data_IF_594229092929
#
_entry.id   IF_594229092929
#
_cell.length_a   1.000
_cell.length_b   1.000
_cell.length_c   1.000
_cell.angle_alpha   90.00
_cell.angle_beta   90.00
_cell.angle_gamma   90.00
#
_symmetry.space_group_name_H-M   'P 1'
#
loop_
_entity.id
_entity.type
_entity.pdbx_description
1 polymer ?
#
# COMPACT_ATOMS: atom_id res chain seq x y z
N UNK A 1 41.92 -8.44 34.08
CA UNK A 1 41.01 -8.71 32.70
C UNK A 1 40.17 -7.60 32.53
N UNK A 2 39.96 -7.31 31.59
CA UNK A 2 39.59 -5.75 31.65
C UNK A 2 37.94 -5.89 31.00
N UNK A 3 37.11 -5.57 31.22
CA UNK A 3 35.17 -5.85 31.21
C UNK A 3 35.17 -4.83 30.23
N UNK A 4 36.10 -4.77 29.29
CA UNK A 4 35.78 -3.52 28.22
C UNK A 4 34.73 -3.90 27.14
N UNK A 5 34.76 -4.87 26.35
CA UNK A 5 34.11 -5.75 25.36
C UNK A 5 32.64 -5.47 25.38
N UNK A 6 32.40 -6.18 26.92
CA UNK A 6 30.98 -6.26 27.17
C UNK A 6 29.73 -5.08 26.97
N UNK A 7 30.32 -3.78 27.45
CA UNK A 7 29.31 -2.56 27.03
C UNK A 7 29.10 -2.35 25.51
N UNK A 8 30.21 -2.22 25.25
CA UNK A 8 30.41 -2.24 23.42
C UNK A 8 29.83 -2.80 22.23
N UNK A 9 29.75 -4.57 22.95
CA UNK A 9 28.50 -5.83 22.29
C UNK A 9 27.23 -5.69 22.46
N UNK A 10 26.75 -5.02 23.59
CA UNK A 10 25.63 -4.86 24.12
C UNK A 10 25.03 -3.59 23.19
N UNK A 11 25.52 -2.29 23.35
CA UNK A 11 25.24 -1.33 22.17
C UNK A 11 25.10 -1.30 20.89
N UNK A 12 26.15 -2.65 20.27
CA UNK A 12 26.14 -2.99 18.80
C UNK A 12 24.79 -3.48 18.66
N UNK A 13 24.79 -4.71 19.55
CA UNK A 13 23.48 -5.04 19.52
C UNK A 13 21.90 -4.53 19.51
N UNK A 14 21.63 -3.45 20.31
CA UNK A 14 20.76 -2.82 20.87
C UNK A 14 20.49 -1.95 19.28
N UNK A 15 21.75 -1.28 18.51
CA UNK A 15 21.43 -0.56 17.50
C UNK A 15 21.22 -1.59 16.40
N UNK A 16 21.47 -2.76 15.97
CA UNK A 16 21.32 -3.95 15.52
C UNK A 16 19.37 -4.33 15.33
N UNK A 17 18.95 -3.61 16.49
CA UNK A 17 17.27 -3.92 16.47
C UNK A 17 16.41 -2.92 16.41
N UNK A 18 17.33 -1.85 15.63
CA UNK A 18 16.26 -0.80 14.96
C UNK A 18 15.92 -1.45 13.64
N UNK A 19 16.05 -2.69 13.29
CA UNK A 19 15.76 -2.69 12.03
C UNK A 19 14.45 -3.21 11.92
N UNK A 20 13.27 -2.65 11.91
CA UNK A 20 12.12 -2.68 11.70
C UNK A 20 11.96 -3.61 10.05
N UNK A 21 11.63 -4.99 10.24
CA UNK A 21 11.67 -5.67 8.93
C UNK A 21 10.24 -5.44 8.74
N UNK A 22 9.85 -4.82 7.94
CA UNK A 22 8.56 -3.88 6.98
C UNK A 22 8.23 -5.15 6.98
N UNK A 23 6.63 -5.79 7.66
CA UNK A 23 6.31 -6.88 7.09
C UNK A 23 5.56 -6.66 5.75
N UNK A 24 6.27 -7.45 4.74
CA UNK A 24 6.15 -7.97 3.59
C UNK A 24 4.66 -8.20 3.74
N UNK A 25 3.30 -7.29 2.79
CA UNK A 25 1.92 -7.73 2.96
C UNK A 25 2.40 -8.76 1.73
N UNK A 26 2.56 -10.34 1.50
CA UNK A 26 2.05 -11.32 0.61
C UNK A 26 1.16 -10.62 -0.56
N UNK A 27 1.28 -10.30 -1.46
CA UNK A 27 0.13 -9.63 -2.39
C UNK A 27 -0.03 -11.34 -3.08
N UNK A 28 -1.47 -12.15 -2.44
CA UNK A 28 -2.32 -13.32 -3.13
C UNK A 28 -2.49 -12.71 -4.44
N UNK A 29 -2.09 -14.08 -5.45
CA UNK A 29 -2.34 -13.21 -6.86
C UNK A 29 -4.51 -13.39 -6.85
N UNK A 30 -5.13 -12.05 -6.86
CA UNK A 30 -6.52 -12.15 -7.17
C UNK A 30 -6.98 -13.29 -7.66
N UNK A 31 -8.60 -13.28 -8.13
CA UNK A 31 -8.97 -14.61 -9.13
C UNK A 31 -8.80 -14.26 -9.92
N UNK A 32 -8.35 -15.56 -11.24
CA UNK A 32 -8.11 -15.55 -12.78
C UNK A 32 -9.28 -15.06 -13.09
N UNK A 33 -8.22 -13.84 -14.12
CA UNK A 33 -9.39 -12.72 -14.82
C UNK A 33 -10.00 -11.57 -14.77
N UNK A 34 -9.60 -10.75 -13.34
CA UNK A 34 -10.06 -9.66 -13.12
C UNK A 34 -9.40 -8.85 -14.36
N UNK A 35 -9.76 -7.74 -14.47
CA UNK A 35 -9.26 -6.61 -14.85
C UNK A 35 -8.23 -5.81 -13.85
N UNK A 36 -7.25 -5.25 -14.36
CA UNK A 36 -6.10 -5.01 -13.58
C UNK A 36 -6.09 -3.89 -12.53
N UNK A 37 -7.21 -3.06 -12.53
CA UNK A 37 -8.21 -2.28 -11.44
C UNK A 37 -9.08 -2.79 -10.35
N UNK A 38 -9.17 -4.14 -10.55
CA UNK A 38 -9.56 -5.01 -9.55
C UNK A 38 -9.19 -5.47 -9.05
N UNK A 39 -7.89 -6.37 -8.85
CA UNK A 39 -6.90 -6.76 -8.58
C UNK A 39 -7.00 -6.23 -7.11
N UNK A 40 -6.65 -6.98 -5.76
CA UNK A 40 -5.84 -6.54 -4.51
C UNK A 40 -4.90 -5.82 -4.94
N UNK A 41 -4.37 -5.14 -4.24
CA UNK A 41 -3.31 -4.44 -3.92
C UNK A 41 -2.65 -3.92 -2.84
N UNK A 42 -1.63 -3.23 -2.20
CA UNK A 42 -1.51 -3.01 -0.94
C UNK A 42 -0.37 -1.40 -0.73
N UNK A 43 -1.30 -0.13 -0.23
CA UNK A 43 -0.35 0.71 0.17
C UNK A 43 0.20 0.98 1.58
N UNK A 44 1.26 1.56 1.53
CA UNK A 44 1.88 1.74 3.19
C UNK A 44 2.00 0.91 4.17
N UNK A 45 1.82 -0.50 3.64
CA UNK A 45 1.73 -2.01 4.29
C UNK A 45 0.31 -2.21 4.36
N UNK A 46 -0.96 -1.26 4.45
CA UNK A 46 -2.19 -1.96 3.98
C UNK A 46 -2.73 -2.43 3.17
N UNK A 47 -3.83 -3.30 3.15
CA UNK A 47 -4.15 -4.19 2.17
C UNK A 47 -5.41 -4.16 1.65
N UNK A 48 -6.11 -3.68 0.25
CA UNK A 48 -6.49 -3.59 -0.30
C UNK A 48 -7.93 -4.44 -1.09
N UNK A 49 -8.76 -4.87 -0.68
CA UNK A 49 -9.77 -6.06 -1.82
C UNK A 49 -11.08 -4.82 -2.35
N UNK A 50 -10.39 -4.88 -3.92
CA UNK A 50 -12.34 -4.28 -4.06
C UNK A 50 -13.21 -4.96 -4.47
N UNK A 51 -14.45 -4.49 -4.07
CA UNK A 51 -15.50 -5.17 -4.06
C UNK A 51 -15.30 -5.66 -5.91
N UNK A 52 -16.04 -6.57 -6.13
CA UNK A 52 -16.34 -7.36 -7.02
C UNK A 52 -17.46 -6.65 -7.74
N UNK A 53 -18.54 -6.41 -6.88
CA UNK A 53 -20.13 -6.34 -7.95
C UNK A 53 -20.25 -4.82 -6.26
N UNK A 54 -21.07 -3.64 -6.82
CA UNK A 54 -21.65 -2.70 -5.62
C UNK A 54 -23.22 -2.70 -5.04
N UNK A 55 -23.99 -4.19 -5.60
CA UNK A 55 -24.83 -4.49 -5.45
C UNK A 55 -25.75 -4.66 -3.51
N UNK A 56 -26.51 -3.30 -3.10
CA UNK A 56 -26.32 -2.97 -1.66
C UNK A 56 -25.21 -2.58 -1.28
N UNK A 57 -24.42 -1.99 -1.98
CA UNK A 57 -23.47 -1.12 -1.31
C UNK A 57 -23.61 0.81 -1.23
N UNK A 58 -23.67 0.85 -0.31
CA UNK A 58 -24.67 2.57 0.33
C UNK A 58 -23.59 3.19 1.01
N UNK A 59 -22.92 4.28 0.84
CA UNK A 59 -21.69 5.35 1.47
C UNK A 59 -22.00 6.65 1.28
N UNK A 60 -21.98 7.55 2.30
CA UNK A 60 -21.95 9.24 2.70
C UNK A 60 -20.64 9.49 2.71
N UNK A 61 -20.28 10.43 2.19
CA UNK A 61 -18.59 11.35 2.18
C UNK A 61 -18.54 12.54 1.81
N UNK A 62 -17.63 13.27 1.85
CA UNK A 62 -17.58 14.20 0.89
C UNK A 62 -17.19 13.91 -0.05
N UNK A 63 -17.27 14.92 -1.25
CA UNK A 63 -17.17 14.58 -2.57
C UNK A 63 -16.51 15.67 -3.12
N UNK A 64 -15.18 15.50 -3.94
CA UNK A 64 -14.61 16.85 -4.53
C UNK A 64 -14.09 16.32 -6.12
N UNK A 65 -14.13 17.63 -7.12
CA UNK A 65 -13.88 17.36 -8.36
C UNK A 65 -12.45 16.95 -8.65
N UNK A 66 -11.94 16.48 -9.61
CA UNK A 66 -10.67 17.05 -10.70
C UNK A 66 -10.54 18.16 -11.17
N UNK A 67 -9.42 18.78 -11.47
CA UNK A 67 -9.79 20.24 -12.25
C UNK A 67 -8.92 20.01 -13.84
N UNK A 68 -8.84 20.91 -14.44
CA UNK A 68 -8.39 20.69 -15.85
C UNK A 68 -7.40 20.83 -15.79
N UNK A 69 -6.17 20.61 -15.07
CA UNK A 69 -5.11 20.20 -15.29
C UNK A 69 -4.57 18.74 -15.54
N UNK A 70 -5.35 18.11 -14.81
CA UNK A 70 -5.47 16.89 -15.05
C UNK A 70 -6.12 16.16 -16.54
N UNK A 71 -7.00 17.10 -17.31
CA UNK A 71 -7.46 16.48 -18.45
C UNK A 71 -6.17 16.13 -19.83
N UNK A 72 -6.60 14.94 -20.24
CA UNK A 72 -5.91 14.04 -21.05
C UNK A 72 -4.58 13.29 -20.41
N UNK A 73 -4.58 13.17 -19.03
CA UNK A 73 -4.08 12.15 -18.58
C UNK A 73 -4.70 10.57 -18.03
N UNK A 74 -3.96 9.45 -18.13
CA UNK A 74 -4.39 8.65 -17.44
C UNK A 74 -4.81 8.50 -16.41
N UNK A 75 -6.07 7.60 -16.07
CA UNK A 75 -6.74 7.41 -14.83
C UNK A 75 -6.35 5.50 -14.15
N UNK A 76 -6.75 5.53 -13.39
CA UNK A 76 -6.37 4.51 -12.75
C UNK A 76 -6.56 2.85 -13.09
N UNK A 77 -7.85 3.00 -13.87
CA UNK A 77 -8.38 2.36 -14.78
C UNK A 77 -7.84 2.04 -16.55
N UNK A 78 -6.87 3.28 -16.97
CA UNK A 78 -6.09 2.97 -17.79
C UNK A 78 -6.61 4.11 -19.12
N UNK A 79 -7.91 4.70 -18.63
CA UNK A 79 -8.77 5.48 -19.60
C UNK A 79 -8.06 6.51 -19.66
N UNK A 80 -8.24 7.72 -20.82
CA UNK A 80 -8.07 9.10 -20.44
C UNK A 80 -9.08 9.92 -20.08
N UNK A 81 -8.59 10.48 -19.17
CA UNK A 81 -9.28 11.33 -18.36
C UNK A 81 -9.60 12.57 -19.06
N UNK A 82 -11.13 12.60 -19.52
CA UNK A 82 -11.64 13.84 -20.49
C UNK A 82 -13.04 14.50 -19.61
N UNK A 83 -13.14 15.95 -19.65
CA UNK A 83 -13.78 17.02 -18.71
C UNK A 83 -13.74 18.15 -19.92
#
# INVERSE_FOLDING_TARGET
MRVTGFPLLFLCLLLAACGTTGRRVAVEPGPAGLRPWQRPYSVNGERYVPLLRAEGYREEGLASWYGAEEHGGPTSNGETFDM
#
